data_IF_759884672280
#
_entry.id   IF_759884672280
#
_cell.length_a   1.000
_cell.length_b   1.000
_cell.length_c   1.000
_cell.angle_alpha   90.00
_cell.angle_beta   90.00
_cell.angle_gamma   90.00
#
_symmetry.space_group_name_H-M   'P 1'
#
loop_
_entity.id
_entity.type
_entity.pdbx_description
1 polymer ?
#
# COMPACT_ATOMS: atom_id res chain seq x y z
N UNK A 1 -0.61 42.89 -30.98
CA UNK A 1 -0.36 42.99 -29.43
C UNK A 1 -1.21 41.80 -28.87
N UNK A 2 -1.32 40.51 -28.81
CA UNK A 2 -2.33 39.98 -27.98
C UNK A 2 -1.38 39.52 -26.38
N UNK A 3 -2.05 39.63 -25.72
CA UNK A 3 -1.49 39.73 -24.21
C UNK A 3 -1.60 38.40 -23.90
N UNK A 4 -0.41 37.71 -23.26
CA UNK A 4 0.13 36.03 -22.32
C UNK A 4 -0.71 36.51 -21.79
N UNK A 5 -1.56 35.72 -21.38
CA UNK A 5 -2.24 34.94 -20.17
C UNK A 5 -1.72 33.39 -19.71
N UNK A 6 -0.53 34.15 -19.03
CA UNK A 6 0.36 32.68 -18.07
C UNK A 6 -0.29 32.28 -16.82
N UNK A 7 -1.00 31.15 -17.12
CA UNK A 7 -1.52 30.87 -16.17
C UNK A 7 -0.55 29.93 -14.82
N UNK A 8 -0.73 30.76 -13.40
CA UNK A 8 0.82 30.49 -13.18
C UNK A 8 1.28 28.87 -12.10
N UNK A 9 1.16 27.98 -12.76
CA UNK A 9 1.24 26.55 -12.18
C UNK A 9 2.29 26.45 -13.26
N UNK A 10 3.27 26.60 -13.99
CA UNK A 10 4.04 25.59 -14.80
C UNK A 10 5.08 25.84 -13.68
N UNK A 11 5.31 26.98 -13.16
CA UNK A 11 6.50 27.52 -11.94
C UNK A 11 6.58 26.79 -10.84
N UNK A 12 5.59 25.62 -10.00
CA UNK A 12 5.76 24.57 -8.74
C UNK A 12 6.43 23.25 -9.86
N UNK A 13 5.35 22.94 -10.77
CA UNK A 13 5.68 21.96 -11.17
C UNK A 13 7.39 21.49 -11.64
N UNK A 14 7.44 23.02 -12.48
CA UNK A 14 8.90 22.61 -13.50
C UNK A 14 10.53 22.86 -11.91
N UNK A 15 9.79 23.71 -10.51
CA UNK A 15 10.64 23.04 -9.74
C UNK A 15 10.98 21.75 -9.24
N UNK A 16 9.68 20.92 -8.94
CA UNK A 16 9.78 20.08 -8.55
C UNK A 16 10.08 18.67 -9.84
N UNK A 17 9.86 19.14 -10.77
CA UNK A 17 10.49 18.10 -12.01
C UNK A 17 12.08 18.57 -12.27
N UNK A 18 12.48 19.71 -12.00
CA UNK A 18 13.94 19.81 -11.82
C UNK A 18 14.90 19.22 -10.59
N UNK A 19 14.35 19.08 -9.71
CA UNK A 19 15.12 19.09 -8.84
C UNK A 19 15.11 17.24 -8.41
N UNK A 20 13.86 16.31 -8.74
CA UNK A 20 14.57 15.07 -9.61
C UNK A 20 15.56 14.50 -10.20
N UNK A 21 15.92 15.65 -11.23
CA UNK A 21 16.84 14.90 -12.30
C UNK A 21 18.80 14.79 -11.79
N UNK A 22 19.16 15.62 -10.22
CA UNK A 22 20.14 15.38 -10.01
C UNK A 22 20.11 14.19 -9.14
N UNK A 23 18.93 13.37 -8.93
CA UNK A 23 18.47 12.25 -7.82
C UNK A 23 17.94 11.02 -8.75
N UNK A 24 18.84 11.11 -9.64
CA UNK A 24 18.25 9.76 -10.61
C UNK A 24 18.54 8.45 -10.06
N UNK A 25 19.77 8.50 -9.64
CA UNK A 25 20.28 7.51 -8.88
C UNK A 25 19.46 6.44 -7.46
N UNK A 26 19.09 8.12 -6.67
CA UNK A 26 18.32 7.22 -5.65
C UNK A 26 17.01 7.62 -5.85
N UNK A 27 16.09 7.58 -7.08
CA UNK A 27 15.21 7.53 -7.26
C UNK A 27 14.50 5.69 -7.85
N UNK A 28 15.68 5.25 -8.36
CA UNK A 28 15.61 3.89 -8.27
C UNK A 28 15.67 2.99 -7.01
N UNK A 29 16.00 3.30 -6.34
CA UNK A 29 15.66 2.53 -5.13
C UNK A 29 13.86 2.71 -4.64
N UNK A 30 13.78 3.95 -4.16
CA UNK A 30 12.21 4.01 -4.11
C UNK A 30 10.93 3.89 -5.02
N UNK A 31 11.44 3.39 -6.88
CA UNK A 31 10.70 2.91 -7.40
C UNK A 31 10.75 1.12 -7.12
N UNK A 32 11.80 0.75 -6.64
CA UNK A 32 12.06 -0.82 -6.86
C UNK A 32 11.39 -1.55 -5.32
N UNK A 33 10.83 -0.17 -4.44
CA UNK A 33 9.91 -0.53 -3.15
C UNK A 33 8.32 -0.62 -3.70
N UNK A 34 8.29 0.48 -4.26
CA UNK A 34 6.97 0.31 -5.42
C UNK A 34 6.79 -0.72 -6.20
N UNK A 35 7.39 -0.88 -7.13
CA UNK A 35 7.20 -1.92 -8.09
C UNK A 35 6.77 -3.21 -7.08
N UNK A 36 7.97 -3.48 -5.84
CA UNK A 36 7.70 -4.62 -5.33
C UNK A 36 6.64 -4.78 -4.46
N UNK A 37 5.85 -3.75 -4.19
CA UNK A 37 4.40 -3.31 -3.51
C UNK A 37 3.51 -3.98 -4.62
N UNK A 38 3.21 -2.89 -5.88
CA UNK A 38 2.38 -3.73 -7.04
C UNK A 38 2.33 -4.80 -7.53
N UNK A 39 3.63 -5.00 -7.56
CA UNK A 39 3.67 -6.93 -7.72
C UNK A 39 2.63 -7.94 -6.72
N UNK A 40 2.88 -7.17 -5.11
CA UNK A 40 2.40 -8.12 -4.40
C UNK A 40 1.03 -7.81 -4.38
N UNK A 41 0.42 -6.85 -4.38
CA UNK A 41 -1.33 -6.28 -4.72
C UNK A 41 -1.60 -6.56 -5.76
N UNK A 42 -1.14 -7.25 -6.87
CA UNK A 42 -1.21 -8.02 -7.86
C UNK A 42 -1.45 -9.40 -7.94
N UNK A 43 -0.04 -10.06 -7.52
CA UNK A 43 -0.24 -11.24 -7.25
C UNK A 43 -0.99 -12.12 -6.05
N UNK A 44 -1.24 -11.67 -4.86
CA UNK A 44 -2.39 -11.85 -3.92
C UNK A 44 -3.69 -11.75 -3.97
N UNK A 45 -4.08 -10.00 -4.23
CA UNK A 45 -5.13 -10.27 -4.46
C UNK A 45 -6.02 -10.01 -5.74
N UNK A 46 -5.34 -8.75 -7.05
CA UNK A 46 -5.93 -8.81 -7.65
C UNK A 46 -6.19 -9.88 -9.08
N UNK A 47 -5.54 -10.75 -9.16
CA UNK A 47 -5.44 -12.15 -9.73
C UNK A 47 -6.29 -12.66 -9.59
N UNK A 48 -6.84 -12.59 -8.57
CA UNK A 48 -7.95 -13.68 -7.68
C UNK A 48 -9.72 -12.79 -7.80
N UNK A 49 -9.18 -11.75 -8.42
CA UNK A 49 -10.74 -11.04 -8.73
C UNK A 49 -11.41 -10.86 -9.85
N UNK A 50 -12.68 -10.99 -10.08
CA UNK A 50 -12.80 -10.32 -11.26
C UNK A 50 -13.33 -8.70 -10.72
N UNK A 51 -12.94 -7.86 -11.08
CA UNK A 51 -13.73 -6.31 -11.21
C UNK A 51 -14.44 -6.01 -11.92
N UNK A 52 -15.74 -5.52 -11.88
CA UNK A 52 -16.71 -5.15 -12.87
C UNK A 52 -17.00 -3.52 -13.20
N UNK A 53 -16.30 -2.58 -11.69
CA UNK A 53 -16.22 -0.93 -11.81
C UNK A 53 -14.88 -0.72 -11.21
N UNK A 54 -14.70 0.75 -11.04
CA UNK A 54 -14.02 1.03 -10.53
C UNK A 54 -13.58 1.29 -8.91
N UNK A 55 -15.42 1.29 -8.55
CA UNK A 55 -15.56 1.16 -7.19
C UNK A 55 -14.82 -0.21 -6.40
N UNK A 56 -15.47 -1.47 -7.06
CA UNK A 56 -14.50 -2.62 -6.73
C UNK A 56 -13.38 -2.29 -6.70
N UNK A 57 -12.53 -1.90 -6.95
CA UNK A 57 -10.86 -1.89 -7.73
C UNK A 57 -10.39 -0.99 -6.42
N UNK A 58 -10.91 0.01 -5.76
CA UNK A 58 -11.18 1.28 -4.82
C UNK A 58 -11.08 0.31 -3.46
N UNK A 59 -11.89 -0.21 -3.67
CA UNK A 59 -12.50 -1.19 -2.26
C UNK A 59 -11.06 -2.39 -1.68
N UNK A 60 -11.26 -2.96 -3.52
CA UNK A 60 -10.09 -4.51 -2.87
C UNK A 60 -8.74 -3.45 -2.51
N UNK A 61 -8.21 -2.26 -3.46
CA UNK A 61 -7.14 -1.72 -2.72
C UNK A 61 -7.12 -1.07 -1.38
N UNK A 62 -8.21 -0.83 -1.04
CA UNK A 62 -8.30 0.05 0.57
C UNK A 62 -8.08 -1.04 1.26
N UNK A 63 -8.55 -2.43 1.15
CA UNK A 63 -8.58 -3.42 1.69
C UNK A 63 -7.24 -4.23 1.80
N UNK A 64 -6.64 -4.08 1.03
CA UNK A 64 -5.33 -4.83 0.66
C UNK A 64 -4.50 -4.01 1.47
N UNK A 65 -4.46 -1.96 0.79
CA UNK A 65 -3.55 -1.57 2.15
C UNK A 65 -3.51 -1.54 3.61
N UNK A 66 -4.83 -2.15 4.02
CA UNK A 66 -5.21 -1.88 5.47
C UNK A 66 -4.71 -3.37 6.16
N UNK A 67 -4.78 -4.40 5.05
CA UNK A 67 -4.32 -5.89 5.45
C UNK A 67 -2.54 -5.33 5.55
N UNK A 68 -2.01 -5.27 4.35
CA UNK A 68 -0.89 -5.13 4.19
C UNK A 68 0.47 -4.59 5.41
N UNK A 69 -0.25 -3.34 6.15
CA UNK A 69 -0.12 -2.76 6.97
C UNK A 69 -0.46 -3.13 8.53
N UNK A 70 -1.55 -3.52 8.77
CA UNK A 70 -1.91 -3.89 9.78
C UNK A 70 -1.98 -5.58 10.31
N UNK A 71 -2.18 -6.23 9.59
CA UNK A 71 -2.49 -7.43 9.31
C UNK A 71 -1.02 -8.49 9.28
N UNK A 72 -0.03 -7.69 7.89
CA UNK A 72 0.85 -8.55 7.09
C UNK A 72 2.81 -8.48 8.11
N UNK A 73 2.82 -9.64 8.87
CA UNK A 73 4.29 -9.79 9.41
C UNK A 73 5.18 -9.40 7.94
N UNK A 74 5.75 -7.72 8.08
CA UNK A 74 7.17 -7.83 7.39
C UNK A 74 8.62 -8.56 7.65
N UNK A 75 9.07 -9.23 6.63
CA UNK A 75 10.29 -9.56 7.02
C UNK A 75 11.21 -8.81 7.47
N UNK A 76 11.52 -8.15 6.48
CA UNK A 76 12.45 -6.72 6.56
C UNK A 76 12.17 -5.92 7.55
N UNK A 77 11.62 -6.00 8.72
CA UNK A 77 11.13 -5.13 9.85
C UNK A 77 11.12 -6.39 11.06
N UNK A 78 12.01 -7.94 10.69
CA UNK A 78 12.08 -9.05 11.84
C UNK A 78 10.84 -9.95 12.04
N UNK A 79 10.02 -9.28 11.02
CA UNK A 79 8.64 -10.40 10.81
C UNK A 79 7.48 -9.80 11.99
N UNK A 80 7.93 -8.77 11.76
CA UNK A 80 6.21 -8.07 13.20
C UNK A 80 5.74 -7.09 12.01
N UNK A 81 4.02 -7.11 12.94
CA UNK A 81 3.54 -5.85 12.45
C UNK A 81 4.05 -4.50 12.32
N UNK A 82 3.95 -3.83 11.16
CA UNK A 82 3.74 -2.00 11.19
C UNK A 82 2.79 -1.58 12.27
N UNK A 83 1.64 -1.90 11.81
CA UNK A 83 0.49 -1.02 12.80
C UNK A 83 -0.16 -2.29 13.88
N UNK A 84 -0.08 -2.89 14.48
CA UNK A 84 -0.46 -3.62 15.42
C UNK A 84 -1.92 -3.43 16.01
N UNK A 85 -2.73 -3.86 15.71
CA UNK A 85 -4.13 -3.52 16.30
C UNK A 85 -4.03 -4.12 18.12
N UNK A 86 -4.30 -3.06 18.70
CA UNK A 86 -4.75 -2.77 20.19
C UNK A 86 -5.40 -3.90 20.45
N UNK A 87 -5.06 -4.75 21.39
CA UNK A 87 -5.98 -5.89 22.09
C UNK A 87 -5.69 -7.58 21.74
N UNK A 88 -5.26 -7.31 20.09
CA UNK A 88 -4.99 -8.51 19.42
C UNK A 88 -3.36 -8.40 19.62
N UNK A 89 -2.88 -10.12 19.98
CA UNK A 89 -1.27 -10.26 20.36
C UNK A 89 -1.19 -11.38 18.86
N UNK A 90 -0.24 -11.78 18.39
CA UNK A 90 0.77 -12.47 17.91
C UNK A 90 1.00 -13.94 18.48
N UNK A 91 1.41 -13.50 20.15
CA UNK A 91 2.39 -14.68 20.65
C UNK A 91 1.67 -14.83 22.22
N UNK A 92 0.43 -14.57 22.15
CA UNK A 92 -0.62 -14.45 23.60
C UNK A 92 -0.90 -15.87 23.54
N UNK A 93 -1.38 -16.22 24.65
CA UNK A 93 -2.12 -17.86 24.84
C UNK A 93 -3.64 -17.76 24.56
N UNK A 94 -3.99 -16.93 24.39
CA UNK A 94 -5.80 -16.51 23.75
C UNK A 94 -6.29 -17.29 22.58
N UNK A 95 -7.37 -17.32 22.55
CA UNK A 95 -8.15 -17.72 21.71
C UNK A 95 -7.53 -17.54 20.29
N UNK A 96 -7.40 -17.74 18.99
CA UNK A 96 -6.91 -17.50 17.99
C UNK A 96 -8.61 -17.13 17.40
N UNK A 97 -7.89 -16.40 16.36
CA UNK A 97 -9.15 -15.35 15.68
C UNK A 97 -8.63 -14.96 14.40
N UNK A 98 -9.66 -15.27 13.35
CA UNK A 98 -9.57 -14.96 11.81
C UNK A 98 -10.03 -14.14 11.60
N UNK A 99 -9.17 -13.16 11.27
CA UNK A 99 -9.68 -11.60 10.45
C UNK A 99 -9.95 -11.69 8.93
N UNK A 100 -11.07 -11.38 8.47
CA UNK A 100 -11.09 -11.76 7.17
C UNK A 100 -11.34 -10.59 6.41
N UNK A 101 -11.27 -10.53 4.98
CA UNK A 101 -11.15 -9.19 4.31
C UNK A 101 -11.82 -9.72 2.34
N UNK A 102 -12.65 -8.69 1.69
CA UNK A 102 -12.44 -9.55 0.46
C UNK A 102 -13.30 -10.45 0.58
N UNK A 103 -13.98 -10.96 0.86
CA UNK A 103 -14.78 -12.85 1.13
C UNK A 103 -13.98 -13.60 1.71
N UNK A 104 -12.91 -13.09 2.54
CA UNK A 104 -11.64 -14.28 2.77
C UNK A 104 -10.66 -14.32 2.05
N UNK A 105 -10.44 -13.67 0.89
CA UNK A 105 -9.32 -13.80 0.09
C UNK A 105 -8.08 -13.03 0.75
N UNK A 106 -8.17 -11.89 1.82
CA UNK A 106 -7.30 -11.60 2.76
C UNK A 106 -7.41 -12.45 4.23
N UNK A 107 -6.66 -12.66 4.47
CA UNK A 107 -6.67 -13.51 5.94
C UNK A 107 -5.98 -13.50 6.87
N UNK A 108 -5.68 -13.02 8.29
CA UNK A 108 -4.76 -12.93 9.36
C UNK A 108 -5.53 -13.43 10.71
N UNK A 109 -4.37 -13.94 11.05
CA UNK A 109 -4.37 -14.96 12.30
C UNK A 109 -3.75 -14.67 13.64
N UNK A 110 -4.64 -14.02 14.41
CA UNK A 110 -4.09 -13.65 16.10
C UNK A 110 -4.43 -14.35 16.85
N UNK A 111 -4.34 -13.81 18.33
CA UNK A 111 -4.75 -14.47 19.70
C UNK A 111 -5.06 -13.07 19.99
N UNK A 112 -6.32 -13.30 21.03
CA UNK A 112 -6.86 -12.53 21.91
C UNK A 112 -5.89 -12.47 23.16
N UNK A 113 -5.67 -10.97 23.33
CA UNK A 113 -5.01 -11.09 25.04
C UNK A 113 -5.15 -11.29 25.64
#
# INVERSE_FOLDING_TARGET
>A
MPAEITDGKDGLLGKVYSQCRHAAHSYAHANAFAERWVRSVKSECLSKLILFVEASLRRALTNFCEHYHADRPHQGKGNVLLFPTPNLSQNGDGRVLCKQRLGGLLRYYCRAA
#
